data_IF_265432711757
#
_entry.id   IF_265432711757
#
_cell.length_a   1.000
_cell.length_b   1.000
_cell.length_c   1.000
_cell.angle_alpha   90.00
_cell.angle_beta   90.00
_cell.angle_gamma   90.00
#
_symmetry.space_group_name_H-M   'P 1'
#
loop_
_entity.id
_entity.type
_entity.pdbx_description
1 polymer ?
#
# COMPACT_ATOMS: atom_id res chain seq x y z
N UNK A 1 -19.69 -11.00 13.71
CA UNK A 1 -19.04 -9.98 14.08
C UNK A 1 -19.96 -8.83 13.15
N UNK A 2 -20.31 -7.68 13.87
CA UNK A 2 -20.70 -6.54 13.03
C UNK A 2 -19.74 -5.90 12.14
N UNK A 3 -20.34 -4.83 10.97
CA UNK A 3 -19.59 -4.32 10.28
C UNK A 3 -18.74 -3.23 10.69
N UNK A 4 -19.10 -2.63 12.28
CA UNK A 4 -18.62 -1.41 12.98
C UNK A 4 -17.41 -2.50 13.86
N UNK A 5 -17.63 -3.25 14.36
CA UNK A 5 -17.02 -4.16 15.29
C UNK A 5 -15.27 -4.62 14.22
N UNK A 6 -15.60 -4.68 12.88
CA UNK A 6 -14.76 -5.31 11.92
C UNK A 6 -13.78 -3.82 11.59
N UNK A 7 -13.95 -2.52 11.42
CA UNK A 7 -13.43 -1.11 11.39
C UNK A 7 -12.55 -1.02 12.13
N UNK A 8 -13.11 -1.34 13.59
CA UNK A 8 -12.32 -0.85 15.03
C UNK A 8 -11.31 -1.98 14.74
N UNK A 9 -11.66 -3.25 14.42
CA UNK A 9 -10.56 -4.46 14.50
C UNK A 9 -9.44 -3.86 13.62
N UNK A 10 -9.77 -3.62 12.03
CA UNK A 10 -8.67 -3.40 11.07
C UNK A 10 -7.85 -1.80 11.63
N UNK A 11 -8.75 -0.76 12.23
CA UNK A 11 -7.93 0.09 12.38
C UNK A 11 -6.91 -0.04 13.29
N UNK A 12 -7.34 -1.13 14.36
CA UNK A 12 -6.66 -1.32 15.55
C UNK A 12 -5.22 -2.20 15.28
N UNK A 13 -5.48 -2.81 14.33
CA UNK A 13 -4.58 -3.33 13.71
C UNK A 13 -3.26 -2.73 12.89
N UNK A 14 -3.20 -1.88 12.72
CA UNK A 14 -2.42 -0.75 11.76
C UNK A 14 -1.17 -1.08 12.03
N UNK A 15 -1.02 -0.65 13.28
CA UNK A 15 0.17 -0.98 14.17
C UNK A 15 1.31 -1.76 13.77
N UNK A 16 0.80 -3.02 14.07
CA UNK A 16 1.40 -4.24 12.96
C UNK A 16 1.19 -4.60 11.75
N UNK A 17 0.56 -4.39 10.84
CA UNK A 17 0.65 -4.35 9.41
C UNK A 17 1.19 -2.80 8.56
N UNK A 18 1.12 -1.63 9.32
CA UNK A 18 1.38 -0.67 8.62
C UNK A 18 2.87 0.16 9.33
N UNK A 19 3.78 -0.80 8.84
CA UNK A 19 5.28 -0.65 9.04
C UNK A 19 6.33 0.36 8.59
N UNK A 20 5.82 2.15 9.46
CA UNK A 20 6.77 2.86 9.04
C UNK A 20 8.28 2.95 9.26
N UNK A 21 8.75 3.18 8.26
CA UNK A 21 10.11 3.19 8.40
C UNK A 21 10.79 4.77 9.05
N UNK A 22 11.20 4.33 9.90
CA UNK A 22 11.66 5.79 10.79
C UNK A 22 13.18 5.79 10.07
N UNK A 23 13.51 7.01 9.93
CA UNK A 23 14.73 7.31 9.36
C UNK A 23 15.31 6.83 7.91
N UNK A 24 14.44 6.81 6.76
CA UNK A 24 15.06 6.00 5.68
C UNK A 24 16.22 6.87 5.14
N UNK A 25 16.87 7.90 5.24
CA UNK A 25 18.16 8.58 4.95
C UNK A 25 19.45 7.56 5.51
N UNK A 26 18.96 7.01 7.05
CA UNK A 26 19.74 6.39 8.16
C UNK A 26 19.76 4.73 7.34
N UNK A 27 18.87 4.10 6.74
CA UNK A 27 18.62 3.17 6.28
C UNK A 27 19.50 3.22 5.04
N UNK A 28 19.25 4.04 4.18
CA UNK A 28 19.73 3.88 2.75
C UNK A 28 21.24 4.12 3.39
N UNK A 29 22.03 4.75 4.40
CA UNK A 29 23.48 4.60 4.93
C UNK A 29 24.18 3.41 5.62
N UNK A 30 22.93 2.60 6.03
CA UNK A 30 23.42 1.24 6.74
C UNK A 30 23.37 0.39 5.58
N UNK A 31 22.56 0.28 5.00
CA UNK A 31 22.80 -0.44 3.49
C UNK A 31 23.97 -0.03 2.87
N UNK A 32 24.88 0.55 2.61
CA UNK A 32 26.03 1.52 1.89
C UNK A 32 26.93 0.85 2.96
N UNK A 33 26.96 0.95 4.92
CA UNK A 33 27.65 0.77 5.68
C UNK A 33 28.23 -1.03 5.32
N UNK A 34 26.73 -1.65 5.11
CA UNK A 34 26.28 -3.00 5.61
C UNK A 34 27.41 -3.88 3.96
N UNK A 35 27.85 -2.93 2.54
CA UNK A 35 27.89 -3.35 1.57
C UNK A 35 26.20 -4.42 0.99
N UNK A 36 24.89 -3.72 1.65
CA UNK A 36 24.37 -4.61 0.94
C UNK A 36 23.40 -5.44 1.85
N UNK A 37 23.71 -5.83 2.35
CA UNK A 37 23.60 -6.58 3.59
C UNK A 37 22.11 -5.95 4.29
N UNK A 38 21.82 -4.51 4.81
CA UNK A 38 20.96 -4.22 5.15
C UNK A 38 19.86 -3.94 4.30
N UNK A 39 20.33 -3.77 3.49
CA UNK A 39 19.32 -3.81 1.71
C UNK A 39 18.03 -5.01 1.79
N UNK A 40 18.87 -6.12 2.00
CA UNK A 40 17.75 -7.64 2.06
C UNK A 40 16.84 -7.36 3.45
N UNK A 41 16.89 -6.86 4.46
CA UNK A 41 15.97 -6.58 5.14
C UNK A 41 14.49 -5.72 4.95
N UNK A 42 15.50 -4.32 4.45
CA UNK A 42 14.73 -3.47 3.86
C UNK A 42 13.28 -4.05 2.83
N UNK A 43 14.02 -4.75 1.37
CA UNK A 43 13.42 -5.14 0.98
C UNK A 43 12.16 -6.13 1.65
N UNK A 44 12.82 -6.93 2.07
CA UNK A 44 11.74 -7.66 2.88
C UNK A 44 10.59 -7.12 3.89
N UNK A 45 11.26 -6.00 4.65
CA UNK A 45 10.22 -5.04 5.08
C UNK A 45 9.16 -4.11 3.68
N UNK A 46 9.59 -4.26 2.61
CA UNK A 46 8.54 -3.25 1.39
C UNK A 46 7.87 -4.15 1.37
N UNK A 47 8.55 -5.32 1.26
CA UNK A 47 7.18 -6.11 0.25
C UNK A 47 6.25 -6.83 1.61
N UNK A 48 6.62 -7.07 3.05
CA UNK A 48 5.95 -7.58 3.69
C UNK A 48 5.06 -6.38 3.94
N UNK A 49 5.11 -5.45 4.14
CA UNK A 49 4.48 -4.16 4.55
C UNK A 49 2.79 -3.74 3.69
N UNK A 50 3.58 -4.36 2.52
CA UNK A 50 2.74 -4.23 1.23
C UNK A 50 1.76 -5.01 1.13
N UNK A 51 1.65 -6.20 1.43
CA UNK A 51 1.34 -7.46 1.75
C UNK A 51 -0.20 -7.09 2.96
N UNK A 52 0.60 -6.88 3.91
CA UNK A 52 0.18 -6.64 5.36
C UNK A 52 -0.94 -5.38 5.24
N UNK A 53 -0.33 -4.65 5.16
CA UNK A 53 -0.88 -3.20 4.99
C UNK A 53 -2.24 -3.67 4.11
N UNK A 54 -2.31 -3.99 2.75
CA UNK A 54 -3.48 -3.84 1.78
C UNK A 54 -3.94 -5.25 1.90
N UNK A 55 -3.80 -6.54 2.93
CA UNK A 55 -5.10 -7.14 3.60
C UNK A 55 -5.58 -6.37 4.70
N UNK A 56 -5.21 -5.63 5.33
CA UNK A 56 -5.92 -5.36 6.53
C UNK A 56 -6.78 -3.74 5.65
N UNK A 57 -6.46 -2.90 4.82
CA UNK A 57 -6.51 -2.23 4.04
C UNK A 57 -8.30 -2.27 3.28
N UNK A 58 -8.16 -3.44 2.50
CA UNK A 58 -9.32 -4.26 2.14
C UNK A 58 -10.18 -4.35 3.38
N UNK A 59 -10.09 -5.06 3.63
CA UNK A 59 -10.83 -5.73 5.17
C UNK A 59 -11.66 -4.17 5.83
N UNK A 60 -10.72 -3.16 5.90
CA UNK A 60 -11.27 -1.96 6.15
C UNK A 60 -12.05 -1.36 5.80
N UNK A 61 -12.15 -0.91 4.43
CA UNK A 61 -12.95 -0.72 3.32
C UNK A 61 -13.94 -1.72 2.94
N UNK A 62 -14.01 -2.98 3.15
CA UNK A 62 -15.26 -3.75 2.88
C UNK A 62 -15.63 -4.09 3.70
N UNK A 63 -15.23 -3.67 5.10
CA UNK A 63 -16.13 -3.57 6.57
C UNK A 63 -16.78 -1.74 6.27
N UNK A 64 -15.83 -0.66 5.95
CA UNK A 64 -16.98 0.59 5.78
C UNK A 64 -18.05 0.42 4.67
N UNK A 65 -17.50 -0.04 3.88
CA UNK A 65 -18.53 -0.35 2.89
C UNK A 65 -20.13 -1.23 3.34
N UNK A 66 -19.78 -2.09 3.98
CA UNK A 66 -20.66 -3.29 4.79
C UNK A 66 -21.45 -2.29 5.84
N UNK A 67 -20.94 -1.27 6.77
CA UNK A 67 -21.25 -0.36 7.43
C UNK A 67 -22.63 0.37 6.46
N UNK A 68 -22.08 1.23 6.05
CA UNK A 68 -22.64 1.96 4.87
C UNK A 68 -23.76 1.75 4.08
N UNK A 69 -23.87 0.51 3.94
CA UNK A 69 -25.15 -0.44 3.81
C UNK A 69 -26.25 -0.62 4.31
N UNK A 70 -25.76 -1.40 5.50
CA UNK A 70 -26.65 -1.61 7.12
C UNK A 70 -27.58 -0.29 7.36
N UNK A 71 -26.44 1.24 7.41
CA UNK A 71 -27.30 2.22 7.60
C UNK A 71 -28.70 2.61 6.55
N UNK A 72 -27.68 2.69 5.02
CA UNK A 72 -28.84 2.65 4.44
C UNK A 72 -30.05 1.77 4.00
N UNK A 73 -30.02 0.81 4.26
CA UNK A 73 -30.81 -0.28 4.13
C UNK A 73 -31.67 0.06 5.29
N UNK A 74 -31.25 0.43 6.59
CA UNK A 74 -31.97 0.78 8.00
C UNK A 74 -33.34 2.20 7.57
N UNK A 75 -32.70 2.96 6.99
CA UNK A 75 -33.27 4.23 6.57
C UNK A 75 -34.05 4.30 5.33
N UNK A 76 -34.07 3.04 4.62
CA UNK A 76 -34.99 2.63 3.24
C UNK A 76 -34.33 3.08 1.94
N UNK A 77 -33.12 3.56 1.81
CA UNK A 77 -32.62 4.29 0.87
C UNK A 77 -31.32 2.96 0.19
N UNK A 78 -31.32 1.82 0.22
CA UNK A 78 -30.51 0.92 -0.46
C UNK A 78 -30.38 0.84 -1.46
N UNK A 79 -31.68 1.01 -2.23
CA UNK A 79 -32.11 0.91 -3.44
C UNK A 79 -31.42 1.93 -4.37
N UNK A 80 -31.85 3.54 -3.40
CA UNK A 80 -31.66 4.54 -4.43
C UNK A 80 -29.55 4.34 -4.42
N UNK A 81 -28.93 3.98 -3.12
CA UNK A 81 -27.12 4.22 -3.17
C UNK A 81 -27.06 2.82 -4.20
N UNK A 82 -27.82 1.92 -4.52
CA UNK A 82 -27.22 0.64 -5.06
C UNK A 82 -26.52 0.83 -5.85
N UNK A 83 -26.17 2.39 -7.18
CA UNK A 83 -25.42 2.05 -7.86
C UNK A 83 -23.81 2.83 -7.44
N UNK A 84 -24.11 3.34 -5.91
CA UNK A 84 -22.95 3.81 -5.18
C UNK A 84 -21.84 2.68 -4.55
N UNK A 85 -22.71 1.89 -4.36
CA UNK A 85 -22.32 0.45 -3.81
C UNK A 85 -21.67 -0.43 -4.41
N UNK A 86 -21.91 -0.14 -5.82
CA UNK A 86 -21.37 -1.27 -6.69
C UNK A 86 -20.45 -0.09 -7.18
N UNK A 87 -19.83 0.91 -7.54
CA UNK A 87 -18.51 1.64 -7.88
C UNK A 87 -17.91 1.11 -7.07
N UNK A 88 -18.03 1.57 -5.30
CA UNK A 88 -16.98 0.68 -4.38
C UNK A 88 -16.62 -0.64 -4.26
N UNK A 89 -17.36 -1.34 -4.70
CA UNK A 89 -17.32 -3.17 -4.87
C UNK A 89 -16.64 -3.41 -6.48
N UNK A 90 -16.44 -2.33 -7.43
CA UNK A 90 -15.69 -2.40 -8.58
C UNK A 90 -14.48 -1.84 -7.94
N UNK A 91 -14.04 -0.15 -7.64
CA UNK A 91 -13.03 0.18 -7.47
C UNK A 91 -12.42 -1.04 -6.39
N UNK A 92 -12.75 -1.90 -5.39
CA UNK A 92 -11.73 -2.92 -4.75
C UNK A 92 -11.35 -4.03 -5.64
N UNK A 93 -11.82 -4.34 -6.47
CA UNK A 93 -11.61 -5.43 -7.38
C UNK A 93 -9.96 -5.26 -7.75
N UNK A 94 -9.57 -4.59 -7.49
CA UNK A 94 -7.72 -4.62 -8.23
C UNK A 94 -7.12 -5.02 -6.45
N UNK A 95 -7.35 -4.11 -5.43
CA UNK A 95 -7.15 -4.59 -4.25
C UNK A 95 -7.39 -6.47 -3.51
N UNK A 96 -8.54 -6.97 -3.80
CA UNK A 96 -8.89 -8.31 -3.94
C UNK A 96 -8.36 -8.70 -4.46
N UNK A 97 -7.94 -8.74 -5.90
CA UNK A 97 -7.22 -9.67 -6.76
C UNK A 97 -5.42 -9.15 -6.37
N UNK A 98 -4.89 -8.14 -5.97
CA UNK A 98 -3.20 -8.11 -5.30
C UNK A 98 -3.34 -8.57 -4.03
N UNK A 99 -4.35 -8.91 -3.33
CA UNK A 99 -4.40 -9.34 -1.76
C UNK A 99 -4.51 -11.26 -2.23
N UNK A 100 -4.84 -11.86 -2.86
CA UNK A 100 -5.17 -13.06 -3.51
C UNK A 100 -3.98 -13.44 -3.80
N UNK A 101 -3.38 -12.44 -5.19
CA UNK A 101 -2.52 -13.06 -5.89
C UNK A 101 -0.83 -12.15 -5.23
N UNK A 102 -0.91 -12.03 -3.98
CA UNK A 102 0.44 -11.25 -3.42
C UNK A 102 1.50 -12.04 -3.24
N UNK A 103 2.66 -11.69 -4.08
CA UNK A 103 3.95 -12.21 -3.74
C UNK A 103 4.28 -12.38 -2.07
N UNK A 104 4.71 -13.62 -1.98
CA UNK A 104 5.46 -13.91 -0.68
C UNK A 104 6.90 -12.93 -0.44
N UNK A 105 6.94 -12.69 0.74
CA UNK A 105 7.88 -11.78 1.27
C UNK A 105 8.90 -12.66 1.13
N UNK A 106 9.15 -13.96 1.92
CA UNK A 106 9.65 -15.00 1.83
C UNK A 106 10.31 -15.56 0.94
N UNK A 107 10.05 -15.55 0.05
CA UNK A 107 10.24 -16.12 -1.33
C UNK A 107 10.67 -14.90 -2.13
N UNK A 108 10.65 -13.47 -2.35
CA UNK A 108 11.51 -12.64 -3.17
C UNK A 108 12.63 -12.83 -2.47
N UNK A 109 12.53 -12.98 -0.52
CA UNK A 109 14.07 -12.18 0.02
C UNK A 109 14.43 -13.81 -0.39
N UNK A 110 14.52 -14.94 -0.56
CA UNK A 110 15.39 -15.72 -0.76
C UNK A 110 15.99 -15.90 -2.08
N UNK A 111 15.06 -15.30 -3.17
CA UNK A 111 15.13 -14.89 -4.74
C UNK A 111 16.51 -14.12 -4.59
N UNK A 112 15.79 -12.83 -4.01
CA UNK A 112 17.15 -11.61 -4.06
C UNK A 112 18.52 -12.23 -3.25
N UNK A 113 18.28 -12.85 -1.99
CA UNK A 113 19.30 -13.81 -1.55
C UNK A 113 20.57 -14.15 -2.42
N UNK A 114 19.60 -15.25 -2.91
CA UNK A 114 20.29 -16.14 -4.53
C UNK A 114 21.01 -15.45 -5.26
N UNK A 115 20.05 -14.41 -6.08
CA UNK A 115 20.74 -13.70 -7.52
C UNK A 115 21.56 -12.43 -7.26
N UNK A 116 20.88 -11.55 -5.87
CA UNK A 116 22.13 -10.98 -5.58
C UNK A 116 23.08 -11.04 -4.73
N UNK A 117 23.34 -12.98 -3.95
CA UNK A 117 24.40 -13.00 -3.84
C UNK A 117 25.02 -12.75 -4.68
N UNK A 118 25.34 -12.94 -6.21
CA UNK A 118 26.05 -13.23 -7.19
C UNK A 118 26.95 -11.76 -7.47
N UNK A 119 26.37 -10.53 -7.13
CA UNK A 119 27.00 -9.44 -7.18
C UNK A 119 28.46 -9.56 -6.56
N UNK A 120 28.34 -10.24 -5.48
CA UNK A 120 29.83 -10.40 -4.69
C UNK A 120 30.91 -11.42 -5.63
N UNK A 121 30.23 -11.78 -6.26
CA UNK A 121 31.31 -12.95 -7.30
C UNK A 121 31.23 -12.27 -8.59
N UNK A 122 30.26 -10.95 -8.79
CA UNK A 122 31.02 -10.33 -9.66
C UNK A 122 29.72 -10.64 -10.85
N UNK A 123 28.99 -11.36 -10.92
CA UNK A 123 28.16 -12.26 -11.34
C UNK A 123 26.65 -11.35 -11.10
N UNK A 124 26.07 -10.71 -12.42
CA UNK A 124 24.78 -9.93 -12.26
C UNK A 124 24.35 -9.55 -11.06
N UNK A 125 24.57 -7.99 -10.72
CA UNK A 125 24.51 -7.14 -10.06
C UNK A 125 23.08 -6.56 -10.16
N UNK A 126 22.03 -6.92 -9.22
CA UNK A 126 20.65 -6.64 -8.72
C UNK A 126 19.52 -6.85 -9.49
N UNK A 127 19.84 -7.30 -10.07
CA UNK A 127 18.69 -7.81 -11.57
C UNK A 127 17.58 -8.01 -10.58
N UNK A 128 17.54 -9.23 -9.85
CA UNK A 128 16.31 -9.59 -9.04
C UNK A 128 15.67 -8.04 -8.05
N UNK A 129 16.67 -7.29 -7.56
CA UNK A 129 16.46 -6.40 -6.83
C UNK A 129 15.39 -5.47 -7.62
N UNK A 130 16.16 -4.80 -8.78
CA UNK A 130 15.20 -3.85 -9.67
C UNK A 130 14.13 -4.50 -9.99
N UNK A 131 14.01 -5.81 -10.16
CA UNK A 131 12.76 -6.35 -10.60
C UNK A 131 11.98 -6.17 -9.83
N UNK A 132 12.29 -6.43 -8.54
CA UNK A 132 11.64 -6.53 -7.12
C UNK A 132 11.11 -4.61 -6.91
N UNK A 133 11.63 -4.40 -6.72
CA UNK A 133 11.34 -2.42 -6.85
C UNK A 133 10.92 -2.11 -7.91
N UNK A 134 10.72 -2.38 -9.35
CA UNK A 134 9.32 -1.90 -10.14
C UNK A 134 8.28 -2.99 -9.59
N UNK A 135 8.18 -4.03 -9.17
CA UNK A 135 6.72 -4.81 -8.71
C UNK A 135 6.35 -3.92 -7.54
N UNK A 136 7.10 -3.73 -6.39
CA UNK A 136 6.37 -3.10 -5.13
C UNK A 136 5.75 -1.80 -5.79
N UNK A 137 6.67 -1.07 -6.54
CA UNK A 137 6.48 0.13 -6.56
C UNK A 137 5.17 0.49 -8.25
N UNK A 138 5.09 -0.66 -8.95
CA UNK A 138 3.51 -0.79 -9.34
C UNK A 138 2.39 -1.72 -9.06
N UNK A 139 2.76 -1.86 -7.57
CA UNK A 139 1.78 -3.00 -6.93
C UNK A 139 1.30 -1.22 -5.82
N UNK A 140 1.81 -0.35 -5.56
CA UNK A 140 1.76 0.77 -4.27
C UNK A 140 1.08 1.30 -5.40
N UNK A 141 1.30 2.12 -7.20
CA UNK A 141 0.55 2.83 -7.33
C UNK A 141 -0.90 2.15 -7.92
N UNK A 142 -0.72 0.73 -8.14
CA UNK A 142 -2.04 0.18 -8.49
C UNK A 142 -2.96 0.29 -6.80
N UNK A 143 -2.83 -0.06 -6.01
CA UNK A 143 -3.13 0.07 -4.76
C UNK A 143 -3.68 1.38 -4.51
N UNK A 144 -3.22 2.54 -4.18
CA UNK A 144 -3.34 3.68 -4.26
C UNK A 144 -4.05 4.46 -5.10
N UNK A 145 -4.44 3.63 -6.40
CA UNK A 145 -5.80 4.51 -7.07
C UNK A 145 -6.99 3.61 -7.00
N UNK A 146 -6.61 2.28 -6.30
CA UNK A 146 -8.06 1.69 -6.35
C UNK A 146 -8.82 2.53 -5.09
N UNK A 147 -7.87 2.47 -3.65
CA UNK A 147 -8.12 2.53 -2.58
C UNK A 147 -8.58 4.10 -2.55
N UNK A 148 -8.20 5.05 -3.57
CA UNK A 148 -8.56 6.65 -3.15
C UNK A 148 -9.65 6.43 -4.30
N UNK A 149 -10.45 5.66 -5.14
CA UNK A 149 -11.67 5.63 -5.87
C UNK A 149 -12.35 5.02 -4.79
N UNK A 150 -12.46 4.09 -4.32
CA UNK A 150 -13.14 3.64 -3.09
C UNK A 150 -13.34 4.35 -2.27
N UNK A 151 -12.63 5.26 -1.62
CA UNK A 151 -12.51 6.20 -0.37
C UNK A 151 -13.46 7.25 -0.64
N UNK A 152 -13.29 8.10 -2.23
CA UNK A 152 -14.16 8.80 -2.64
C UNK A 152 -15.43 8.65 -3.07
N UNK A 153 -15.64 7.10 -3.09
CA UNK A 153 -17.41 6.74 -3.19
C UNK A 153 -17.89 6.78 -1.98
N UNK A 154 -16.74 6.34 -0.93
CA UNK A 154 -17.40 5.96 0.56
C UNK A 154 -17.37 7.26 1.05
N UNK A 155 -16.57 8.06 1.11
CA UNK A 155 -17.24 9.54 1.20
C UNK A 155 -18.64 10.04 0.62
N UNK A 156 -19.13 10.00 -0.10
CA UNK A 156 -20.20 10.30 -1.25
C UNK A 156 -21.24 9.53 -0.39
N UNK A 157 -21.13 8.16 -0.33
CA UNK A 157 -22.26 7.43 0.47
C UNK A 157 -21.88 7.92 1.83
N UNK A 158 -21.48 7.78 2.85
CA UNK A 158 -21.83 8.49 3.83
C UNK A 158 -22.31 9.98 3.87
N UNK A 159 -21.75 11.34 3.44
CA UNK A 159 -22.74 12.43 3.30
C UNK A 159 -23.42 12.00 2.75
N UNK A 160 -24.42 11.24 1.64
CA UNK A 160 -25.47 11.21 1.60
C UNK A 160 -26.53 10.76 3.05
N UNK A 161 -25.64 9.58 3.83
CA UNK A 161 -26.36 9.10 5.23
C UNK A 161 -25.99 10.20 6.27
N UNK A 162 -26.13 11.55 5.88
CA UNK A 162 -25.47 12.48 6.93
C UNK A 162 -24.45 12.14 7.48
N UNK A 163 -23.53 11.66 7.06
CA UNK A 163 -21.83 11.54 7.98
C UNK A 163 -20.84 12.48 7.67
N UNK A 164 -20.68 13.24 7.57
CA UNK A 164 -19.14 13.80 6.80
C UNK A 164 -18.04 13.19 7.07
N UNK A 165 -17.68 13.10 6.08
CA UNK A 165 -16.23 12.40 6.59
C UNK A 165 -15.15 13.36 5.63
N UNK A 166 -13.80 13.79 5.84
CA UNK A 166 -12.91 14.67 5.04
C UNK A 166 -12.91 13.72 3.55
N UNK A 167 -12.60 14.46 2.72
CA UNK A 167 -12.42 14.26 1.32
C UNK A 167 -10.91 13.28 1.35
N UNK A 168 -10.39 12.33 0.55
CA UNK A 168 -9.35 11.48 0.58
C UNK A 168 -7.71 12.95 0.31
N UNK A 169 -7.14 12.76 1.07
CA UNK A 169 -6.46 13.72 0.49
C UNK A 169 -5.18 12.90 -0.74
N UNK A 170 -5.42 13.86 -2.08
CA UNK A 170 -5.31 13.50 -3.41
C UNK A 170 -3.40 13.69 -3.19
N UNK A 171 -2.50 14.07 -2.58
CA UNK A 171 -1.14 14.22 -2.49
C UNK A 171 -0.80 13.02 -2.03
N UNK A 172 -0.86 12.01 -1.48
CA UNK A 172 -1.01 10.42 -0.83
C UNK A 172 -0.82 9.55 -2.15
N UNK A 173 -1.98 9.51 -3.38
CA UNK A 173 -1.46 8.97 -4.46
C UNK A 173 -0.45 9.77 -5.10
N UNK A 174 0.79 8.52 -5.77
CA UNK A 174 1.60 8.29 -6.40
C UNK A 174 1.52 8.77 -7.43
N UNK A 175 1.98 9.60 -8.19
CA UNK A 175 2.05 9.84 -9.61
C UNK A 175 3.01 8.73 -10.58
N UNK A 176 2.15 8.52 -11.54
CA UNK A 176 2.48 7.52 -12.58
C UNK A 176 3.87 7.69 -12.56
N UNK A 177 5.08 6.66 -12.31
CA UNK A 177 6.28 6.70 -13.03
C UNK A 177 6.43 5.75 -13.42
N UNK A 178 7.57 6.18 -14.52
CA UNK A 178 8.53 5.82 -15.48
C UNK A 178 9.28 4.55 -15.41
N UNK A 179 8.79 3.68 -14.59
CA UNK A 179 10.17 2.47 -14.43
C UNK A 179 10.60 1.76 -15.45
N UNK A 180 10.97 2.74 -16.58
CA UNK A 180 11.85 2.11 -17.67
C UNK A 180 13.14 3.07 -17.69
N UNK A 181 12.73 4.41 -17.34
CA UNK A 181 13.65 5.40 -17.13
C UNK A 181 14.22 4.90 -15.89
N UNK A 182 13.31 4.54 -14.56
CA UNK A 182 14.14 4.08 -13.31
C UNK A 182 15.17 2.65 -13.51
N UNK A 183 14.91 2.11 -14.51
CA UNK A 183 15.40 0.65 -14.41
C UNK A 183 17.09 1.20 -15.30
N UNK A 184 16.90 2.13 -16.57
CA UNK A 184 17.64 2.55 -17.02
C UNK A 184 18.91 3.21 -16.50
N UNK A 185 18.41 4.51 -15.49
CA UNK A 185 19.26 5.08 -14.32
C UNK A 185 20.03 3.88 -13.81
N UNK A 186 19.23 3.11 -13.38
CA UNK A 186 19.92 2.51 -12.43
C UNK A 186 21.21 1.42 -12.65
N UNK A 187 20.96 1.17 -13.98
CA UNK A 187 22.04 0.48 -14.81
C UNK A 187 23.46 1.30 -14.76
N UNK A 188 22.75 2.62 -15.89
CA UNK A 188 23.49 3.68 -16.00
C UNK A 188 24.48 4.34 -14.82
N UNK A 189 24.09 4.36 -13.68
CA UNK A 189 24.71 4.60 -12.33
C UNK A 189 25.67 3.46 -11.96
N UNK A 190 25.72 2.17 -12.27
CA UNK A 190 25.80 0.92 -11.45
C UNK A 190 25.27 0.68 -10.21
N UNK A 191 23.73 1.16 -10.03
CA UNK A 191 23.33 1.04 -8.94
C UNK A 191 22.90 2.03 -7.91
N UNK A 192 24.03 3.07 -8.20
CA UNK A 192 23.88 4.44 -7.11
C UNK A 192 22.19 4.78 -6.70
N UNK A 193 21.46 4.77 -8.43
CA UNK A 193 20.48 5.22 -8.18
C UNK A 193 19.08 4.26 -7.56
N UNK A 194 19.54 3.01 -7.54
CA UNK A 194 19.03 1.96 -6.85
C UNK A 194 18.76 2.67 -5.35
N UNK A 195 19.92 2.95 -4.76
CA UNK A 195 19.71 3.58 -2.97
C UNK A 195 18.89 4.75 -3.19
N UNK A 196 18.90 5.71 -4.15
CA UNK A 196 18.19 6.48 -4.19
C UNK A 196 16.51 6.06 -4.15
N UNK A 197 16.02 5.41 -4.87
CA UNK A 197 14.64 4.60 -5.11
C UNK A 197 14.26 4.15 -4.03
N UNK A 198 15.04 3.43 -3.21
CA UNK A 198 14.52 2.17 -1.90
C UNK A 198 14.68 3.65 -0.55
N UNK A 199 15.39 5.08 -0.79
CA UNK A 199 14.92 5.65 -0.10
C UNK A 199 13.46 6.49 -0.53
N UNK A 200 13.28 6.55 -1.88
CA UNK A 200 12.04 7.20 -2.43
C UNK A 200 11.03 6.27 -2.17
N UNK A 201 10.89 4.48 -2.21
CA UNK A 201 9.86 3.70 -2.15
C UNK A 201 9.38 4.04 -0.23
N UNK A 202 10.85 4.24 0.57
CA UNK A 202 10.39 4.17 2.04
C UNK A 202 9.33 5.75 2.78
N UNK A 203 9.61 6.85 1.71
CA UNK A 203 9.41 7.80 2.21
C UNK A 203 7.81 7.83 1.42
N UNK A 204 7.40 7.35 0.18
CA UNK A 204 6.46 7.28 -0.57
C UNK A 204 4.85 6.88 0.39
N UNK A 205 5.70 5.07 0.64
CA UNK A 205 5.08 4.34 0.86
C UNK A 205 4.65 4.78 2.57
N UNK A 206 5.17 5.32 3.67
CA UNK A 206 5.27 5.91 4.51
C UNK A 206 3.95 6.92 4.79
N UNK A 207 4.19 8.24 3.58
CA UNK A 207 3.48 9.29 3.24
C UNK A 207 2.09 8.39 3.18
N UNK A 208 1.98 7.27 2.24
CA UNK A 208 0.45 6.61 2.24
C UNK A 208 0.28 6.07 3.15
N UNK A 209 0.60 5.36 3.80
CA UNK A 209 -0.01 4.85 4.75
C UNK A 209 -0.69 5.98 6.30
N UNK A 210 -0.20 6.68 6.61
CA UNK A 210 -0.54 7.85 7.09
C UNK A 210 -1.31 8.37 6.87
N UNK A 211 -1.54 8.92 5.50
CA UNK A 211 -2.50 9.38 4.82
C UNK A 211 -3.60 8.65 5.50
N UNK A 212 -3.36 7.63 5.20
CA UNK A 212 -4.84 6.47 5.54
C UNK A 212 -5.41 6.46 6.46
N UNK A 213 -4.49 6.82 7.36
CA UNK A 213 -4.87 6.79 9.09
C UNK A 213 -5.54 8.13 9.12
N UNK A 214 -5.57 8.81 8.32
CA UNK A 214 -6.46 10.27 9.20
C UNK A 214 -7.81 10.24 8.75
N UNK A 215 -7.95 9.09 7.51
CA UNK A 215 -9.59 8.39 6.84
C UNK A 215 -10.11 7.48 7.53
N UNK A 216 -9.26 6.72 8.29
CA UNK A 216 -9.67 6.07 8.92
C UNK A 216 -10.01 5.92 10.50
N UNK A 217 -9.11 7.50 11.21
CA UNK A 217 -9.91 7.77 12.21
C UNK A 217 -11.09 8.62 12.28
N UNK A 218 -11.00 9.08 10.92
CA UNK A 218 -12.15 10.30 10.68
C UNK A 218 -13.50 9.29 10.69
N UNK A 219 -13.22 8.57 10.19
CA UNK A 219 -14.76 7.09 9.88
C UNK A 219 -14.85 6.16 11.14
N UNK A 220 -13.90 5.84 11.59
CA UNK A 220 -13.98 5.77 13.12
C UNK A 220 -14.61 6.17 14.46
N UNK A 221 -14.06 7.09 14.51
CA UNK A 221 -14.45 8.67 15.00
C UNK A 221 -16.11 9.21 14.70
N UNK A 222 -16.56 8.94 13.48
CA UNK A 222 -17.98 9.12 13.22
C UNK A 222 -19.27 8.19 13.25
N UNK A 223 -18.66 7.04 13.56
CA UNK A 223 -19.57 6.13 13.85
C UNK A 223 -19.71 5.28 14.92
#
# INVERSE_FOLDING_TARGET
MTAKTRLQMARNDRARTDYVFSGPGLNVFLTILTCGIWGFFLFYQLMRRDKEHNERRLEFLDAANTYAWEQANSRGRADELRPAFERVATALVPLRRMTHDFRDPTIWLVLDILVGGLRFVGLGAGIAEIIGFVLIDMDLDTHDRAEGTAEAELVSIYAQLGIDLPAPDPSRVKGRQNYVARVIVSILTCGVYTLWWLYDMQVEGNRHVEGNWAFEDALVGAI
#
